data_IF_188767418433
#
_entry.id   IF_188767418433
#
_cell.length_a   1.000
_cell.length_b   1.000
_cell.length_c   1.000
_cell.angle_alpha   90.00
_cell.angle_beta   90.00
_cell.angle_gamma   90.00
#
_symmetry.space_group_name_H-M   'P 1'
#
loop_
_entity.id
_entity.type
_entity.pdbx_description
1 polymer ?
#
# COMPACT_ATOMS: atom_id res chain seq x y z
N UNK A 1 -47.24 38.82 13.03
CA UNK A 1 -46.73 37.79 13.43
C UNK A 1 -46.84 36.50 12.74
N UNK A 2 -45.24 36.06 11.87
CA UNK A 2 -45.91 35.05 11.16
C UNK A 2 -44.41 34.25 11.75
N UNK A 3 -44.85 32.89 11.60
CA UNK A 3 -44.08 32.19 12.72
C UNK A 3 -42.73 31.47 11.89
N UNK A 4 -41.39 32.09 12.08
CA UNK A 4 -40.00 31.51 11.35
C UNK A 4 -39.84 30.30 11.22
N UNK A 5 -40.86 29.33 11.63
CA UNK A 5 -40.40 27.83 11.55
C UNK A 5 -41.55 26.76 10.81
N UNK A 6 -42.16 27.47 9.95
CA UNK A 6 -43.04 26.64 9.26
C UNK A 6 -42.32 26.22 7.90
N UNK A 7 -41.98 24.53 8.11
CA UNK A 7 -41.61 24.24 6.81
C UNK A 7 -42.05 23.98 5.49
N UNK A 8 -41.98 24.71 4.57
CA UNK A 8 -42.81 24.49 3.21
C UNK A 8 -42.09 23.13 2.78
N UNK A 9 -43.41 22.10 2.59
CA UNK A 9 -43.40 21.12 1.85
C UNK A 9 -42.56 20.33 0.36
N UNK A 10 -42.22 19.25 0.77
CA UNK A 10 -41.85 18.95 -0.66
C UNK A 10 -40.70 19.28 -1.38
N UNK A 11 -39.34 18.62 -1.37
CA UNK A 11 -38.58 19.28 -1.82
C UNK A 11 -38.90 18.07 -3.86
N UNK A 12 -39.47 18.91 -4.71
CA UNK A 12 -40.41 18.46 -6.28
C UNK A 12 -38.38 18.71 -6.64
N UNK A 13 -38.73 17.66 -7.53
CA UNK A 13 -37.56 17.29 -8.61
C UNK A 13 -37.13 17.99 -9.44
N UNK A 14 -37.89 19.27 -9.71
CA UNK A 14 -37.71 20.41 -10.65
C UNK A 14 -36.56 20.94 -9.67
N UNK A 15 -36.81 21.21 -8.28
CA UNK A 15 -35.52 22.08 -7.69
C UNK A 15 -34.45 21.54 -6.99
N UNK A 16 -34.29 20.10 -7.52
CA UNK A 16 -33.23 19.15 -7.44
C UNK A 16 -32.49 19.90 -9.12
N UNK A 17 -32.88 19.15 -9.95
CA UNK A 17 -32.71 19.91 -11.26
C UNK A 17 -32.19 21.03 -11.62
N UNK A 18 -32.70 22.17 -11.12
CA UNK A 18 -32.05 23.60 -11.44
C UNK A 18 -31.25 23.64 -10.50
N UNK A 19 -31.05 23.32 -9.11
CA UNK A 19 -30.00 23.05 -8.14
C UNK A 19 -28.47 22.31 -9.00
N UNK A 20 -28.85 21.21 -9.59
CA UNK A 20 -27.64 20.74 -10.10
C UNK A 20 -27.20 21.69 -11.25
N UNK A 21 -27.76 22.01 -12.31
CA UNK A 21 -27.47 23.33 -13.42
C UNK A 21 -26.78 24.05 -12.72
N UNK A 22 -27.30 24.84 -11.82
CA UNK A 22 -26.47 26.05 -10.93
C UNK A 22 -24.88 25.41 -10.48
N UNK A 23 -25.09 24.17 -9.90
CA UNK A 23 -23.79 23.40 -9.10
C UNK A 23 -22.71 23.48 -10.19
N UNK A 24 -23.04 22.89 -11.63
CA UNK A 24 -22.57 22.66 -12.47
C UNK A 24 -21.93 23.67 -13.18
N UNK A 25 -22.57 25.70 -13.35
CA UNK A 25 -22.38 26.76 -13.31
C UNK A 25 -21.12 27.34 -12.00
N UNK A 26 -20.97 26.38 -10.86
CA UNK A 26 -19.83 26.78 -10.10
C UNK A 26 -20.61 27.40 -9.07
N UNK A 27 -21.88 27.63 -8.57
CA UNK A 27 -22.33 28.30 -7.86
C UNK A 27 -22.60 27.70 -6.59
N UNK A 28 -21.27 28.35 -5.29
CA UNK A 28 -21.16 26.89 -4.49
C UNK A 28 -22.91 26.42 -3.68
N UNK A 29 -23.79 27.52 -3.64
CA UNK A 29 -24.50 27.71 -2.82
C UNK A 29 -25.85 26.29 -3.15
N UNK A 30 -25.73 26.31 -4.58
CA UNK A 30 -26.42 24.71 -4.93
C UNK A 30 -25.72 23.98 -4.84
N UNK A 31 -24.29 23.52 -4.78
CA UNK A 31 -23.80 22.57 -4.21
C UNK A 31 -23.97 21.91 -2.89
N UNK A 32 -23.86 22.70 -2.06
CA UNK A 32 -24.09 22.86 -0.78
C UNK A 32 -25.63 22.48 -0.34
N UNK A 33 -26.81 22.96 -0.90
CA UNK A 33 -28.23 22.49 -1.21
C UNK A 33 -27.65 21.05 -1.38
N UNK A 34 -27.44 20.67 -2.51
CA UNK A 34 -27.45 19.31 -2.99
C UNK A 34 -27.04 18.17 -2.23
N UNK A 35 -25.60 19.04 -1.09
CA UNK A 35 -25.26 17.38 -0.12
C UNK A 35 -25.81 17.86 0.60
N UNK A 36 -26.52 18.93 1.31
CA UNK A 36 -27.75 18.38 2.54
C UNK A 36 -28.87 17.51 2.06
N UNK A 37 -29.54 17.67 0.76
CA UNK A 37 -30.63 16.77 0.54
C UNK A 37 -30.07 15.36 0.58
N UNK A 38 -28.99 14.69 -0.20
CA UNK A 38 -28.67 13.56 -0.32
C UNK A 38 -28.35 13.04 1.10
N UNK A 39 -27.48 13.87 2.25
CA UNK A 39 -27.21 13.63 3.57
C UNK A 39 -28.17 12.98 4.41
N UNK A 40 -29.53 13.66 4.21
CA UNK A 40 -30.81 13.25 4.97
C UNK A 40 -31.69 12.40 4.05
N UNK A 41 -31.77 11.89 2.94
CA UNK A 41 -32.31 11.09 2.24
C UNK A 41 -31.70 9.91 2.52
N UNK A 42 -30.59 9.44 3.18
CA UNK A 42 -29.69 8.47 3.09
C UNK A 42 -29.98 6.90 3.82
N UNK A 43 -31.59 7.58 5.09
CA UNK A 43 -31.78 6.67 5.55
C UNK A 43 -32.84 5.74 5.57
N UNK A 44 -32.94 5.76 4.37
CA UNK A 44 -34.85 4.53 3.88
C UNK A 44 -33.73 3.36 3.79
N UNK A 45 -32.60 3.08 3.41
CA UNK A 45 -32.34 1.20 3.47
C UNK A 45 -31.58 0.94 4.90
N UNK A 46 -32.48 -0.51 4.72
CA UNK A 46 -32.19 -1.48 5.75
C UNK A 46 -32.03 -1.33 7.21
N UNK A 47 -32.80 -2.09 7.75
CA UNK A 47 -32.64 -2.52 9.15
C UNK A 47 -33.80 -3.59 9.25
N UNK A 48 -33.32 -4.83 9.74
CA UNK A 48 -34.03 -6.09 9.88
C UNK A 48 -34.84 -6.09 11.87
N UNK A 49 -35.59 -6.80 11.52
CA UNK A 49 -36.29 -6.50 12.98
C UNK A 49 -35.45 -7.45 14.20
N UNK A 50 -35.62 -7.35 15.49
CA UNK A 50 -35.22 -7.08 16.69
C UNK A 50 -36.21 -8.30 17.08
N UNK A 51 -35.09 -9.76 17.60
CA UNK A 51 -36.21 -10.28 18.48
C UNK A 51 -36.29 -10.07 20.16
N UNK A 52 -37.04 -10.81 20.70
CA UNK A 52 -37.82 -10.19 22.03
C UNK A 52 -36.72 -10.31 23.50
N UNK A 53 -37.28 -9.54 24.51
CA UNK A 53 -36.41 -9.88 25.69
C UNK A 53 -36.39 -11.37 26.53
N UNK A 54 -35.55 -11.19 27.37
CA UNK A 54 -35.29 -12.20 28.15
C UNK A 54 -34.85 -11.72 29.57
N UNK A 55 -35.51 -11.68 30.77
CA UNK A 55 -35.90 -11.30 32.02
C UNK A 55 -34.71 -12.79 32.81
N UNK A 56 -33.93 -12.00 33.98
CA UNK A 56 -33.51 -12.41 35.43
C UNK A 56 -33.03 -11.34 35.89
N UNK A 57 -32.33 -11.58 37.45
CA UNK A 57 -32.79 -10.65 38.75
C UNK A 57 -31.63 -10.01 39.12
N UNK A 58 -31.32 -9.52 40.11
CA UNK A 58 -30.17 -8.63 40.44
C UNK A 58 -29.81 -9.49 42.06
N UNK A 59 -28.37 -9.08 41.51
CA UNK A 59 -27.45 -9.51 43.04
C UNK A 59 -26.33 -8.83 43.33
N UNK A 60 -26.22 -7.57 44.42
CA UNK A 60 -25.85 -7.26 45.38
C UNK A 60 -23.79 -6.90 45.45
N UNK A 61 -23.55 -5.89 45.47
CA UNK A 61 -22.38 -4.87 46.01
C UNK A 61 -21.48 -5.78 46.98
N UNK A 62 -20.50 -5.54 46.65
CA UNK A 62 -19.65 -4.53 48.16
C UNK A 62 -19.06 -3.52 48.00
N UNK A 63 -19.10 -2.83 48.81
CA UNK A 63 -17.54 -1.55 48.87
C UNK A 63 -16.19 -1.83 49.22
N UNK A 64 -15.38 -0.97 48.82
CA UNK A 64 -13.88 -0.74 49.26
C UNK A 64 -13.74 0.27 48.35
N UNK A 65 -12.95 1.28 49.51
CA UNK A 65 -12.41 2.95 49.23
C UNK A 65 -10.87 3.16 48.97
N UNK A 66 -10.50 3.71 48.94
CA UNK A 66 -9.19 4.51 48.70
C UNK A 66 -8.30 4.72 49.78
N UNK A 67 -6.81 4.17 48.84
CA UNK A 67 -5.98 4.61 49.76
C UNK A 67 -4.73 5.42 49.15
N UNK A 68 -4.65 6.79 49.58
CA UNK A 68 -3.48 7.40 49.35
C UNK A 68 -2.40 7.18 49.18
N UNK A 69 -1.16 7.50 48.13
CA UNK A 69 0.08 7.04 48.21
C UNK A 69 0.54 8.53 48.64
N UNK A 70 2.00 7.66 49.60
CA UNK A 70 3.07 9.06 50.61
C UNK A 70 3.93 8.91 49.63
N UNK A 71 4.61 9.89 49.53
CA UNK A 71 6.06 10.30 49.03
C UNK A 71 7.25 9.99 49.85
N UNK A 72 8.11 9.45 49.39
CA UNK A 72 9.62 9.37 50.12
C UNK A 72 10.56 9.86 48.98
N UNK A 73 11.63 10.50 49.33
CA UNK A 73 12.58 10.99 48.36
C UNK A 73 14.45 10.40 49.04
N UNK A 74 15.20 9.79 47.75
CA UNK A 74 16.47 9.84 47.68
C UNK A 74 17.11 9.09 48.63
N UNK A 75 18.64 9.27 48.74
CA UNK A 75 19.72 8.92 47.12
C UNK A 75 20.52 7.85 46.97
N UNK A 76 20.89 7.48 45.78
CA UNK A 76 22.35 6.65 45.22
C UNK A 76 23.29 7.14 45.86
N UNK A 77 24.06 6.06 46.33
CA UNK A 77 25.39 7.03 45.98
C UNK A 77 26.52 5.97 44.75
N UNK A 78 27.09 7.01 43.91
CA UNK A 78 28.15 6.29 43.42
C UNK A 78 29.39 5.67 44.40
N UNK A 79 30.44 4.88 43.27
CA UNK A 79 31.60 5.34 43.24
C UNK A 79 32.79 5.55 42.11
N UNK A 80 33.00 6.22 41.56
CA UNK A 80 34.51 6.28 41.28
C UNK A 80 35.38 5.53 40.58
N UNK A 81 36.10 5.79 39.41
CA UNK A 81 37.42 5.65 38.92
C UNK A 81 38.13 4.17 39.43
N UNK A 82 39.03 3.27 37.88
CA UNK A 82 40.35 3.81 37.27
C UNK A 82 40.31 3.17 36.31
N UNK A 83 41.31 3.29 34.84
CA UNK A 83 41.74 2.88 34.19
C UNK A 83 43.09 1.85 33.80
N UNK A 84 42.88 0.87 33.25
CA UNK A 84 44.19 0.29 32.87
C UNK A 84 43.75 -0.46 31.07
N UNK A 85 44.27 -0.15 30.08
CA UNK A 85 45.36 -0.15 29.36
C UNK A 85 45.31 -1.75 28.72
N UNK A 86 45.57 -1.55 27.31
CA UNK A 86 46.57 -2.38 26.07
C UNK A 86 45.88 -3.92 25.91
N UNK A 87 45.56 -3.85 24.77
CA UNK A 87 45.81 -4.92 23.55
C UNK A 87 45.35 -4.85 22.15
N UNK A 88 46.66 -4.69 21.63
CA UNK A 88 46.30 -4.42 20.38
C UNK A 88 46.05 -6.03 19.40
N UNK A 89 44.87 -5.13 18.46
CA UNK A 89 44.79 -6.98 17.24
C UNK A 89 45.04 -6.56 16.07
N UNK A 90 45.91 -6.90 14.83
CA UNK A 90 46.74 -6.54 13.99
C UNK A 90 46.00 -6.72 12.77
N UNK A 91 46.11 -5.86 11.46
CA UNK A 91 45.07 -5.60 10.76
C UNK A 91 45.75 -6.44 9.38
N UNK A 92 45.50 -6.77 8.56
CA UNK A 92 46.01 -8.04 7.62
C UNK A 92 46.09 -6.98 6.06
N UNK A 93 46.86 -6.73 5.39
CA UNK A 93 47.29 -6.11 4.37
C UNK A 93 46.78 -6.71 3.33
N UNK A 94 45.92 -5.90 2.62
CA UNK A 94 45.72 -6.28 0.89
C UNK A 94 46.74 -5.39 -0.04
N UNK A 95 47.30 -6.21 -0.59
CA UNK A 95 48.21 -6.39 -1.58
C UNK A 95 47.69 -6.87 -3.00
N UNK A 96 47.42 -5.53 -4.53
CA UNK A 96 46.86 -5.70 -5.51
C UNK A 96 48.12 -5.87 -6.04
N UNK A 97 48.48 -6.71 -7.23
CA UNK A 97 48.89 -6.10 -8.40
C UNK A 97 48.32 -6.32 -9.65
N UNK A 98 48.22 -5.35 -10.65
CA UNK A 98 47.87 -4.90 -11.97
C UNK A 98 49.19 -6.32 -13.01
N UNK A 99 48.24 -6.58 -14.10
CA UNK A 99 49.09 -6.26 -15.55
C UNK A 99 48.25 -7.32 -16.45
N UNK A 100 47.62 -6.63 -17.45
CA UNK A 100 47.13 -6.80 -19.07
C UNK A 100 48.34 -7.34 -19.31
N UNK A 101 48.24 -7.85 -21.06
CA UNK A 101 48.31 -7.61 -22.10
C UNK A 101 47.61 -8.14 -23.26
N UNK A 102 47.06 -7.47 -24.17
CA UNK A 102 46.95 -7.40 -25.22
C UNK A 102 46.40 -9.11 -26.36
N UNK A 103 45.65 -8.28 -27.23
CA UNK A 103 44.46 -9.18 -28.34
C UNK A 103 45.57 -9.29 -29.28
N UNK A 104 45.31 -10.35 -30.74
CA UNK A 104 44.79 -9.62 -31.31
C UNK A 104 43.62 -10.57 -32.24
N UNK A 105 42.68 -9.28 -32.86
CA UNK A 105 41.55 -9.62 -34.05
C UNK A 105 41.79 -10.62 -35.01
N UNK A 106 40.98 -11.31 -35.34
CA UNK A 106 40.87 -11.45 -37.00
C UNK A 106 39.18 -11.38 -37.67
N UNK A 107 39.35 -11.10 -38.19
CA UNK A 107 38.24 -11.21 -39.15
C UNK A 107 37.77 -11.85 -40.08
N UNK A 108 36.75 -12.24 -40.62
CA UNK A 108 36.46 -12.33 -41.91
C UNK A 108 34.75 -13.02 -42.10
N UNK A 109 33.77 -12.07 -42.22
CA UNK A 109 32.68 -12.64 -43.32
C UNK A 109 32.69 -12.60 -44.99
N UNK A 110 32.06 -13.55 -45.51
CA UNK A 110 30.68 -13.74 -46.10
C UNK A 110 29.74 -14.66 -46.34
N UNK A 111 28.77 -14.48 -46.37
CA UNK A 111 27.63 -14.97 -47.18
C UNK A 111 27.82 -16.07 -48.00
N UNK A 112 27.16 -17.20 -48.77
CA UNK A 112 25.26 -16.99 -48.96
C UNK A 112 23.99 -17.69 -48.45
N UNK A 113 22.84 -17.04 -48.19
CA UNK A 113 21.29 -17.87 -48.65
C UNK A 113 21.15 -18.64 -50.00
N UNK A 114 20.41 -20.23 -49.52
CA UNK A 114 18.88 -19.87 -50.76
C UNK A 114 18.01 -20.05 -49.75
N UNK A 115 17.37 -19.30 -51.08
CA UNK A 115 15.82 -18.99 -50.88
C UNK A 115 14.92 -20.39 -51.61
N UNK A 116 13.59 -20.28 -51.62
CA UNK A 116 12.38 -20.71 -51.79
C UNK A 116 12.10 -22.42 -51.57
N UNK A 117 10.77 -22.42 -50.89
CA UNK A 117 9.45 -22.40 -51.63
C UNK A 117 8.23 -22.38 -50.92
N UNK A 118 6.95 -22.29 -51.01
CA UNK A 118 5.93 -22.76 -49.67
C UNK A 118 5.48 -23.86 -50.00
N UNK A 119 4.38 -24.77 -49.45
CA UNK A 119 3.42 -25.49 -49.81
C UNK A 119 2.53 -25.76 -49.07
N UNK A 120 1.45 -25.92 -49.28
CA UNK A 120 0.17 -25.93 -48.89
C UNK A 120 -0.36 -27.36 -48.06
N UNK A 121 -1.01 -27.48 -47.25
CA UNK A 121 -1.55 -29.20 -46.85
C UNK A 121 -2.53 -28.82 -45.80
N UNK A 122 -3.67 -28.60 -46.24
CA UNK A 122 -4.95 -29.24 -44.82
C UNK A 122 -4.48 -30.68 -44.24
N UNK A 123 -4.49 -30.79 -43.36
CA UNK A 123 -5.11 -32.32 -42.52
C UNK A 123 -5.71 -31.97 -41.27
N UNK A 124 -7.01 -31.86 -40.88
CA UNK A 124 -7.63 -32.14 -40.00
C UNK A 124 -7.25 -33.36 -38.85
N UNK A 125 -6.72 -32.70 -37.21
CA UNK A 125 -6.69 -33.65 -36.45
C UNK A 125 -7.61 -33.74 -35.74
N UNK A 126 -9.01 -34.07 -35.44
CA UNK A 126 -9.38 -34.16 -33.82
C UNK A 126 -9.06 -33.91 -32.52
N UNK A 127 -10.64 -33.18 -31.74
CA UNK A 127 -10.60 -33.07 -30.87
C UNK A 127 -10.52 -34.20 -29.60
N UNK A 128 -10.38 -34.06 -28.77
CA UNK A 128 -10.81 -35.44 -27.67
C UNK A 128 -12.07 -34.93 -26.55
N UNK A 129 -12.61 -35.09 -26.44
CA UNK A 129 -13.84 -34.98 -25.33
C UNK A 129 -13.91 -34.31 -23.93
N UNK A 130 -14.60 -33.40 -23.45
CA UNK A 130 -14.60 -32.88 -22.37
C UNK A 130 -14.60 -33.70 -21.12
N UNK A 131 -13.34 -33.54 -20.72
CA UNK A 131 -13.17 -33.39 -19.22
C UNK A 131 -13.49 -32.24 -18.32
N UNK A 132 -14.29 -32.73 -17.34
CA UNK A 132 -15.16 -32.01 -16.51
C UNK A 132 -13.82 -31.03 -15.58
N UNK A 133 -13.24 -29.85 -15.90
CA UNK A 133 -12.35 -29.62 -15.00
C UNK A 133 -13.00 -28.96 -13.93
N UNK A 134 -12.64 -29.34 -12.48
CA UNK A 134 -13.11 -28.80 -11.56
C UNK A 134 -13.18 -27.04 -11.44
N UNK A 135 -14.12 -26.54 -11.39
CA UNK A 135 -14.42 -24.80 -11.20
C UNK A 135 -14.05 -24.71 -10.06
N UNK A 136 -12.36 -23.48 -10.50
CA UNK A 136 -11.74 -22.66 -9.72
C UNK A 136 -12.72 -21.70 -9.03
N UNK A 137 -13.08 -21.78 -7.92
CA UNK A 137 -13.70 -21.21 -7.08
C UNK A 137 -12.80 -19.91 -7.00
N UNK A 138 -13.43 -18.90 -8.13
CA UNK A 138 -13.39 -17.58 -8.11
C UNK A 138 -14.15 -16.73 -6.94
N UNK A 139 -12.92 -16.24 -6.68
CA UNK A 139 -13.17 -14.94 -5.55
C UNK A 139 -14.34 -14.42 -6.27
N UNK A 140 -15.56 -13.69 -5.29
CA UNK A 140 -16.32 -13.01 -6.03
C UNK A 140 -15.23 -11.96 -6.32
N UNK A 141 -15.74 -11.42 -7.88
CA UNK A 141 -15.24 -10.25 -7.97
C UNK A 141 -15.66 -9.01 -7.41
N UNK A 142 -14.81 -8.17 -6.62
CA UNK A 142 -14.92 -7.37 -5.72
C UNK A 142 -15.21 -5.78 -7.25
N UNK A 143 -16.39 -5.17 -6.58
CA UNK A 143 -16.31 -4.51 -7.41
C UNK A 143 -15.44 -3.20 -8.01
N UNK A 144 -14.74 -2.50 -8.94
CA UNK A 144 -13.82 -2.00 -9.31
C UNK A 144 -12.70 -1.44 -8.26
N UNK A 145 -11.72 -2.51 -7.80
CA UNK A 145 -10.35 -2.16 -7.02
C UNK A 145 -9.70 -1.41 -8.70
N UNK A 146 -9.46 0.00 -8.33
CA UNK A 146 -8.30 -0.10 -9.06
C UNK A 146 -6.93 -0.64 -8.60
N UNK A 147 -6.59 -1.08 -9.60
CA UNK A 147 -5.40 -1.75 -9.12
C UNK A 147 -3.73 -1.19 -10.48
N UNK A 148 -2.84 -1.41 -10.00
CA UNK A 148 -1.20 -1.08 -10.51
C UNK A 148 -1.08 -2.61 -10.48
N UNK A 149 -0.48 -3.34 -11.76
CA UNK A 149 -0.42 -4.09 -11.54
C UNK A 149 1.70 -4.26 -12.57
N UNK A 150 2.28 -4.90 -12.25
CA UNK A 150 3.96 -4.65 -12.67
C UNK A 150 4.28 -5.92 -13.06
N UNK A 151 5.19 -6.53 -14.29
CA UNK A 151 5.59 -7.79 -14.47
C UNK A 151 7.29 -7.73 -14.62
N UNK A 152 7.68 -8.59 -13.66
CA UNK A 152 8.98 -8.71 -13.63
C UNK A 152 9.54 -9.96 -14.12
N UNK A 153 11.07 -9.94 -14.49
CA UNK A 153 11.55 -11.07 -15.21
C UNK A 153 10.78 -12.49 -14.06
N UNK A 154 11.54 -12.07 -12.63
CA UNK A 154 11.42 -13.28 -11.59
C UNK A 154 10.32 -13.16 -10.69
N UNK A 155 9.54 -12.04 -10.85
CA UNK A 155 7.88 -12.29 -10.26
C UNK A 155 7.15 -11.21 -10.83
N UNK A 156 5.93 -10.94 -10.19
CA UNK A 156 4.95 -9.73 -11.20
C UNK A 156 4.50 -9.45 -9.35
N UNK A 157 4.32 -8.13 -9.45
CA UNK A 157 3.28 -7.41 -8.60
C UNK A 157 2.13 -6.55 -8.70
N UNK A 158 1.07 -7.18 -7.98
CA UNK A 158 -0.27 -6.77 -8.19
C UNK A 158 -0.76 -6.03 -6.66
N UNK A 159 -0.76 -4.50 -6.71
CA UNK A 159 -0.92 -3.58 -5.98
C UNK A 159 -2.70 -2.86 -5.88
N UNK A 160 -3.47 -2.87 -4.80
CA UNK A 160 -4.65 -2.46 -4.85
C UNK A 160 -4.84 -1.55 -3.53
N UNK A 161 -6.35 -0.86 -3.36
CA UNK A 161 -6.33 -0.32 -2.31
C UNK A 161 -7.41 -1.37 -1.71
N UNK A 162 -7.19 -1.64 -0.12
CA UNK A 162 -7.87 -2.31 0.23
C UNK A 162 -8.12 -1.34 1.70
N UNK A 163 -8.88 -2.49 2.76
CA UNK A 163 -9.68 -1.94 4.17
C UNK A 163 -9.42 -3.28 4.99
N UNK A 164 -8.80 -1.84 6.11
CA UNK A 164 -8.27 -3.40 7.23
C UNK A 164 -9.47 -3.75 8.13
N UNK A 165 -9.30 -4.67 8.88
CA UNK A 165 -10.56 -5.39 10.03
C UNK A 165 -11.18 -4.30 10.74
N UNK A 166 -10.45 -2.99 10.66
CA UNK A 166 -10.93 -1.85 11.77
C UNK A 166 -11.38 -0.69 10.45
N UNK A 167 -11.88 -1.27 9.00
CA UNK A 167 -12.23 -0.14 8.28
C UNK A 167 -11.51 0.83 7.98
N UNK A 168 -9.90 1.14 8.21
CA UNK A 168 -9.70 2.01 7.70
C UNK A 168 -8.60 2.03 5.94
N UNK A 169 -8.80 2.38 4.98
CA UNK A 169 -8.47 2.49 4.11
C UNK A 169 -6.83 2.40 3.98
N UNK A 170 -6.39 1.50 2.78
CA UNK A 170 -5.10 1.31 2.83
C UNK A 170 -4.70 0.62 1.75
N UNK A 171 -3.43 -0.10 1.17
CA UNK A 171 -2.73 -1.13 0.33
C UNK A 171 -3.12 -2.25 0.72
N UNK A 172 -2.89 -3.11 -0.62
CA UNK A 172 -2.36 -4.61 -0.64
C UNK A 172 -1.25 -4.88 -1.32
N UNK A 173 -0.66 -5.24 -1.41
CA UNK A 173 0.63 -6.20 -1.82
C UNK A 173 0.64 -7.41 -2.16
N UNK A 174 0.44 -7.93 -3.63
CA UNK A 174 0.81 -9.24 -3.93
C UNK A 174 1.61 -9.35 -4.84
N UNK A 175 2.33 -10.36 -4.59
CA UNK A 175 3.93 -10.55 -5.25
C UNK A 175 3.78 -12.00 -5.35
N UNK A 176 3.60 -12.64 -6.83
CA UNK A 176 4.11 -14.08 -7.70
C UNK A 176 5.28 -14.51 -8.17
N UNK A 177 5.87 -15.45 -7.72
CA UNK A 177 6.93 -15.83 -8.36
C UNK A 177 6.74 -16.26 -10.05
N UNK A 178 7.75 -16.10 -10.60
CA UNK A 178 7.37 -16.22 -12.19
C UNK A 178 7.68 -18.21 -12.14
N UNK A 179 7.14 -18.67 -13.30
CA UNK A 179 7.17 -20.02 -13.94
C UNK A 179 7.46 -20.19 -14.58
N UNK A 180 7.82 -19.39 -15.97
CA UNK A 180 7.88 -19.16 -17.18
C UNK A 180 8.03 -17.52 -17.60
N UNK A 181 8.55 -17.25 -19.17
CA UNK A 181 8.01 -16.19 -19.45
C UNK A 181 6.36 -15.17 -19.73
N UNK A 182 6.41 -14.58 -19.02
CA UNK A 182 5.07 -13.82 -18.79
C UNK A 182 4.34 -14.61 -17.82
N UNK A 183 4.62 -15.83 -17.35
CA UNK A 183 3.45 -17.13 -16.37
C UNK A 183 4.16 -16.49 -15.18
N UNK A 184 3.08 -17.00 -14.16
CA UNK A 184 3.09 -16.54 -12.86
C UNK A 184 2.39 -17.13 -11.71
N UNK A 185 2.92 -17.66 -10.91
CA UNK A 185 2.09 -18.37 -9.62
C UNK A 185 1.54 -17.67 -8.70
N UNK A 186 0.58 -17.10 -9.40
CA UNK A 186 -0.60 -16.48 -8.41
C UNK A 186 -1.05 -17.38 -6.93
N UNK A 187 -1.32 -18.47 -7.58
CA UNK A 187 -1.66 -19.35 -6.39
C UNK A 187 -0.94 -19.64 -5.12
N UNK A 188 0.78 -19.18 -5.36
CA UNK A 188 1.76 -19.52 -4.58
C UNK A 188 2.24 -17.50 -3.91
N UNK A 189 1.03 -16.42 -4.42
CA UNK A 189 1.82 -14.97 -4.11
C UNK A 189 1.94 -14.74 -2.41
N UNK A 190 2.85 -13.83 -2.36
CA UNK A 190 3.06 -13.63 -0.94
C UNK A 190 1.70 -12.08 -0.66
N UNK A 191 1.25 -12.28 0.09
CA UNK A 191 -0.07 -11.07 0.31
C UNK A 191 0.36 -10.14 1.86
N UNK A 192 0.34 -8.98 1.57
CA UNK A 192 0.78 -7.94 2.99
C UNK A 192 -0.02 -7.27 2.49
N UNK A 193 -0.24 -6.52 3.56
CA UNK A 193 -1.44 -5.10 3.64
C UNK A 193 -0.82 -4.50 4.79
N UNK A 194 -0.42 -3.11 3.99
CA UNK A 194 -0.57 -2.01 4.67
C UNK A 194 -1.33 -1.56 6.20
N UNK A 195 -0.30 -1.38 7.27
CA UNK A 195 -0.80 -0.50 8.37
C UNK A 195 -1.35 0.55 8.22
N UNK A 196 -1.90 1.40 8.96
CA UNK A 196 -2.34 3.18 8.91
C UNK A 196 -1.14 3.84 9.09
N UNK A 197 -0.33 3.40 9.69
CA UNK A 197 1.08 3.71 10.10
C UNK A 197 2.24 3.81 8.54
N UNK A 198 1.85 2.91 7.94
CA UNK A 198 2.98 2.71 7.47
C UNK A 198 2.16 3.18 6.09
N UNK A 199 1.24 3.35 5.39
CA UNK A 199 0.93 3.98 4.44
C UNK A 199 1.06 5.39 3.87
N UNK A 200 1.22 6.59 5.19
CA UNK A 200 1.78 7.64 4.74
C UNK A 200 3.37 7.34 4.27
N UNK A 201 4.43 6.63 4.86
CA UNK A 201 5.86 6.83 4.33
C UNK A 201 6.21 6.20 2.98
N UNK A 202 5.29 4.87 3.36
CA UNK A 202 5.29 4.34 1.62
C UNK A 202 4.94 4.97 0.44
N UNK A 203 3.80 5.82 0.72
CA UNK A 203 3.33 6.49 -0.29
C UNK A 203 4.71 7.86 -0.44
N UNK A 204 5.03 9.12 0.47
CA UNK A 204 6.31 9.49 0.34
C UNK A 204 7.55 8.78 -0.17
N UNK A 205 7.92 7.17 0.18
CA UNK A 205 8.95 6.75 -1.04
C UNK A 205 8.14 6.81 -1.99
N UNK A 206 7.36 6.27 -2.39
CA UNK A 206 7.10 6.59 -3.81
C UNK A 206 6.79 7.44 -4.65
N UNK A 207 6.52 8.45 -4.18
CA UNK A 207 6.63 9.93 -4.71
C UNK A 207 8.13 10.42 -4.46
N UNK A 208 8.75 9.57 -4.06
CA UNK A 208 10.28 9.94 -4.48
C UNK A 208 10.70 10.89 -3.14
N UNK A 209 9.80 11.30 -2.16
CA UNK A 209 10.16 12.40 -1.15
C UNK A 209 11.43 11.63 0.20
N UNK A 210 11.02 10.29 0.19
CA UNK A 210 12.00 9.35 1.13
C UNK A 210 12.72 8.38 -0.16
N UNK A 211 13.87 8.13 0.09
CA UNK A 211 14.74 7.11 -0.58
C UNK A 211 14.48 5.68 -0.35
N UNK A 212 14.33 5.33 0.83
CA UNK A 212 13.45 4.22 1.17
C UNK A 212 12.61 4.09 2.30
N UNK A 213 11.86 2.89 2.43
CA UNK A 213 11.13 2.48 3.63
C UNK A 213 11.56 0.91 3.58
N UNK A 214 11.51 0.65 4.62
CA UNK A 214 11.28 -0.66 5.46
C UNK A 214 10.25 -1.09 6.24
N UNK A 215 9.56 -2.46 5.92
CA UNK A 215 8.47 -2.76 7.19
C UNK A 215 8.70 -4.39 7.30
N UNK A 216 8.76 -4.72 8.46
CA UNK A 216 8.89 -6.34 9.12
C UNK A 216 7.72 -6.62 9.79
N UNK A 217 8.06 -8.28 10.14
CA UNK A 217 6.72 -8.60 11.14
C UNK A 217 5.37 -8.29 10.86
N UNK A 218 5.24 -8.71 9.33
CA UNK A 218 3.82 -8.51 8.92
C UNK A 218 3.48 -10.29 9.18
N UNK A 219 1.74 -10.41 8.97
CA UNK A 219 1.56 -11.91 9.04
C UNK A 219 1.00 -12.39 10.26
N UNK A 220 0.11 -13.60 10.48
CA UNK A 220 0.15 -14.08 11.89
C UNK A 220 1.26 -14.51 12.19
N UNK A 221 2.48 -15.07 11.44
CA UNK A 221 3.63 -15.75 12.17
C UNK A 221 4.64 -14.67 12.30
N UNK A 222 4.53 -13.48 12.04
CA UNK A 222 5.36 -12.03 11.79
C UNK A 222 6.96 -12.24 11.10
N UNK A 223 6.59 -12.72 10.13
CA UNK A 223 7.39 -13.32 9.35
C UNK A 223 7.34 -12.40 7.69
N UNK A 224 6.75 -11.89 7.70
CA UNK A 224 6.60 -11.23 5.91
C UNK A 224 6.71 -9.48 6.40
N UNK A 225 7.68 -9.19 4.92
CA UNK A 225 8.02 -7.93 5.53
C UNK A 225 7.87 -7.20 3.40
N UNK A 226 7.84 -6.02 3.37
CA UNK A 226 7.90 -4.89 2.60
C UNK A 226 9.38 -4.40 2.69
N UNK A 227 9.86 -3.76 1.43
CA UNK A 227 10.83 -2.92 1.53
C UNK A 227 10.73 -2.56 0.17
N UNK A 228 10.39 -1.02 -0.23
CA UNK A 228 10.77 -0.19 -1.31
C UNK A 228 11.93 1.17 -1.19
N UNK A 229 12.49 1.07 -2.62
CA UNK A 229 13.83 1.64 -2.77
C UNK A 229 13.46 2.26 -4.18
N UNK A 230 14.21 4.10 -4.13
CA UNK A 230 14.10 4.59 -5.00
C UNK A 230 15.67 4.44 -6.07
N UNK A 231 16.06 3.80 -6.99
CA UNK A 231 16.78 3.59 -7.58
C UNK A 231 17.38 4.84 -8.50
N UNK A 232 17.21 6.06 -8.24
CA UNK A 232 17.32 6.91 -9.09
C UNK A 232 16.49 7.07 -10.81
N UNK A 233 16.38 5.46 -11.42
CA UNK A 233 15.67 5.82 -12.88
C UNK A 233 13.92 4.75 -12.31
N UNK A 234 13.84 4.35 -11.35
CA UNK A 234 12.86 3.36 -11.55
C UNK A 234 12.61 3.08 -9.56
N UNK A 235 11.39 2.69 -9.02
CA UNK A 235 11.37 2.00 -7.20
C UNK A 235 11.48 0.30 -7.93
N UNK A 236 12.21 -0.09 -6.62
CA UNK A 236 12.94 -1.36 -6.53
C UNK A 236 11.58 -1.49 -5.41
N UNK A 237 10.77 -2.72 -5.60
CA UNK A 237 9.66 -3.25 -4.45
C UNK A 237 9.89 -4.97 -4.16
N UNK A 238 10.53 -4.99 -3.21
CA UNK A 238 10.84 -6.31 -2.47
C UNK A 238 9.79 -6.69 -1.46
N UNK A 239 9.06 -7.42 -1.93
CA UNK A 239 8.18 -8.55 -0.94
C UNK A 239 8.91 -9.59 -0.07
N UNK A 240 8.67 -9.97 1.08
CA UNK A 240 9.79 -11.21 1.63
C UNK A 240 9.20 -11.58 2.62
N UNK A 241 8.93 -13.21 2.81
CA UNK A 241 8.87 -14.07 3.99
C UNK A 241 10.01 -14.85 4.54
N UNK A 242 10.02 -15.31 5.58
CA UNK A 242 10.98 -16.33 6.23
C UNK A 242 10.87 -17.24 5.65
N UNK A 243 12.27 -17.81 5.17
CA UNK A 243 12.04 -19.24 4.38
C UNK A 243 10.91 -19.43 2.73
N UNK A 244 10.69 -18.68 2.45
CA UNK A 244 10.28 -18.67 1.00
C UNK A 244 10.93 -17.23 0.25
N UNK A 245 11.65 -16.89 0.91
CA UNK A 245 12.95 -15.97 -0.13
C UNK A 245 12.23 -14.50 -0.57
N UNK A 246 12.46 -13.69 -1.50
CA UNK A 246 12.42 -12.51 -1.61
C UNK A 246 11.85 -12.54 -3.33
N UNK A 247 10.64 -11.63 -3.24
CA UNK A 247 10.13 -11.44 -4.73
C UNK A 247 10.46 -9.90 -4.89
N UNK A 248 11.26 -9.51 -5.75
CA UNK A 248 11.80 -8.29 -6.43
C UNK A 248 11.04 -7.73 -7.88
N UNK A 249 10.38 -6.61 -7.48
CA UNK A 249 9.89 -6.08 -8.74
C UNK A 249 10.54 -4.34 -9.30
N UNK A 250 11.62 -4.44 -10.20
CA UNK A 250 11.47 -3.28 -10.65
C UNK A 250 10.00 -2.01 -11.46
N UNK A 251 9.94 -1.42 -10.76
CA UNK A 251 9.13 -0.56 -11.44
C UNK A 251 8.96 0.73 -11.78
N UNK A 252 8.59 0.47 -13.04
CA UNK A 252 9.05 2.07 -13.90
C UNK A 252 8.01 2.88 -13.93
N UNK A 253 8.57 4.02 -13.97
CA UNK A 253 8.05 5.40 -14.17
C UNK A 253 6.37 5.47 -14.27
N UNK A 254 6.15 4.61 -15.60
CA UNK A 254 4.64 4.66 -16.05
C UNK A 254 3.32 4.16 -14.71
N UNK A 255 4.26 2.77 -14.04
CA UNK A 255 3.37 2.50 -12.56
C UNK A 255 4.14 2.94 -11.63
N UNK A 256 4.91 3.38 -11.56
CA UNK A 256 4.93 4.49 -10.26
C UNK A 256 3.80 5.47 -10.50
N UNK A 257 3.65 6.09 -11.31
CA UNK A 257 2.15 6.92 -11.42
C UNK A 257 1.45 6.24 -10.70
N UNK A 258 0.81 4.87 -11.16
CA UNK A 258 -0.06 4.39 -10.68
C UNK A 258 -0.29 3.68 -9.42
N UNK A 259 1.19 3.65 -8.89
CA UNK A 259 0.97 3.04 -7.59
C UNK A 259 0.88 4.34 -6.43
N UNK A 260 1.56 5.44 -7.31
CA UNK A 260 1.27 6.64 -6.35
C UNK A 260 0.29 7.50 -5.94
N UNK A 261 -0.68 7.09 -7.54
CA UNK A 261 -2.26 7.60 -7.78
C UNK A 261 -3.17 6.75 -6.52
N UNK A 262 -3.05 5.18 -6.60
CA UNK A 262 -3.30 4.35 -5.56
C UNK A 262 -3.23 4.66 -4.21
N UNK A 263 -1.89 5.13 -3.62
CA UNK A 263 -1.46 4.91 -2.18
C UNK A 263 -2.54 6.37 -2.17
N UNK A 264 -2.09 7.87 -3.36
CA UNK A 264 -2.96 9.14 -2.40
C UNK A 264 -4.46 8.76 -2.07
N UNK A 265 -5.06 7.79 -2.93
CA UNK A 265 -6.06 7.44 -3.12
C UNK A 265 -6.85 7.06 -1.96
N UNK A 266 -6.06 6.28 -1.24
CA UNK A 266 -6.04 5.62 0.07
C UNK A 266 -6.30 6.45 1.29
N UNK A 267 -5.08 7.59 1.03
CA UNK A 267 -4.66 8.39 1.87
C UNK A 267 -6.12 9.26 2.30
N UNK A 268 -6.23 9.86 0.99
CA UNK A 268 -7.58 10.43 0.45
C UNK A 268 -8.85 9.78 1.58
N UNK A 269 -9.06 8.41 1.18
CA UNK A 269 -10.12 7.90 1.75
C UNK A 269 -10.10 7.77 3.27
N UNK A 270 -8.92 7.95 3.85
CA UNK A 270 -8.91 7.66 5.14
C UNK A 270 -8.77 9.22 6.05
N UNK A 271 -8.60 10.29 4.92
CA UNK A 271 -8.72 11.77 5.51
C UNK A 271 -9.66 12.38 4.54
N UNK A 272 -10.65 12.33 4.91
CA UNK A 272 -11.79 13.18 4.16
C UNK A 272 -12.03 14.27 4.10
N UNK A 273 -11.46 14.93 5.21
CA UNK A 273 -11.36 16.18 5.72
C UNK A 273 -10.35 17.20 5.55
N UNK A 274 -8.88 16.24 4.24
CA UNK A 274 -8.19 17.16 3.42
C UNK A 274 -7.78 17.36 1.78
N UNK A 275 -7.78 18.01 1.78
CA UNK A 275 -7.63 18.27 -0.34
C UNK A 275 -6.37 17.50 -0.25
N UNK A 276 -6.13 16.95 -1.40
CA UNK A 276 -5.33 16.05 -2.45
C UNK A 276 -3.72 17.02 -1.96
N UNK A 277 -4.14 18.04 -2.28
CA UNK A 277 -2.78 19.13 -2.14
C UNK A 277 -2.31 19.26 -0.31
N UNK A 278 -3.75 19.28 0.45
CA UNK A 278 -2.99 19.36 2.17
C UNK A 278 -2.72 18.10 2.15
N UNK A 279 -2.77 16.65 1.39
CA UNK A 279 -2.10 15.59 1.78
C UNK A 279 -0.43 15.47 1.11
N UNK A 280 -0.40 16.36 -0.06
CA UNK A 280 0.80 16.30 -0.34
C UNK A 280 1.80 16.99 0.03
N UNK A 281 1.22 17.87 0.64
CA UNK A 281 1.93 19.10 1.27
C UNK A 281 2.42 18.77 3.17
N UNK A 282 1.33 17.74 3.43
CA UNK A 282 1.92 17.42 4.91
C UNK A 282 2.55 16.15 4.74
N UNK A 283 2.47 15.35 4.01
CA UNK A 283 3.72 14.53 3.67
C UNK A 283 5.28 15.19 3.34
N UNK A 284 4.85 16.31 2.46
CA UNK A 284 6.42 17.01 1.88
C UNK A 284 7.04 17.60 3.48
N UNK A 285 5.95 18.66 4.20
CA UNK A 285 6.42 19.13 5.23
C UNK A 285 6.61 17.85 6.33
N UNK A 286 6.37 17.05 6.35
CA UNK A 286 6.77 16.11 7.84
C UNK A 286 8.45 15.18 7.45
N UNK A 287 8.52 15.07 6.03
CA UNK A 287 9.59 14.12 5.90
C UNK A 287 10.21 15.26 5.59
N UNK A 288 10.39 16.75 5.13
CA UNK A 288 11.37 18.03 5.40
C UNK A 288 11.69 17.75 6.85
N UNK A 289 10.89 18.26 7.88
CA UNK A 289 10.71 18.18 9.30
C UNK A 289 11.95 17.06 9.65
N UNK A 290 11.81 15.83 9.70
CA UNK A 290 12.06 14.34 10.08
C UNK A 290 13.33 14.55 9.26
N UNK A 291 13.52 15.19 8.14
CA UNK A 291 14.70 15.12 7.11
C UNK A 291 15.90 15.63 7.86
N UNK A 292 15.23 16.97 8.13
CA UNK A 292 16.16 18.35 8.97
C UNK A 292 16.96 17.95 10.23
N UNK A 293 15.80 16.82 10.81
CA UNK A 293 16.50 16.43 12.20
C UNK A 293 17.96 15.81 12.47
N UNK A 294 17.63 14.82 11.30
CA UNK A 294 18.89 13.94 10.76
C UNK A 294 19.59 14.45 10.46
N UNK A 295 19.99 15.64 10.27
CA UNK A 295 21.61 15.99 9.31
C UNK A 295 22.14 17.08 10.61
N UNK A 296 21.29 17.30 11.66
CA UNK A 296 21.65 18.18 12.53
C UNK A 296 22.64 17.89 14.02
N UNK A 297 22.45 15.83 13.70
CA UNK A 297 22.78 15.40 14.91
C UNK A 297 24.58 14.88 14.45
N UNK A 298 24.84 15.44 13.25
CA UNK A 298 26.04 15.26 12.92
C UNK A 298 26.97 16.40 13.01
N UNK A 299 27.03 17.66 13.33
CA UNK A 299 28.07 18.27 13.76
C UNK A 299 28.74 18.04 15.71
#
# INVERSE_FOLDING_TARGET
MTDPHALPESITLERIAHALGQAERGQNGARQFLLRYLSNNRSVATSPPSPAASVAPPSQRPTQTPTTPARSAAPRPSPEATPNAGMTVPTPPSQRPTQTPTTPARSAAPRPSPEATPNAGMAAVKSPPAGRAPRATSTPARPDRVQCRVYGSKAALCIETDVTRQDEPTLRFEAAPATGPRAYDWPRKLTLQLTRAELPVVTATVLGLLPRCTYKNHGPEQNKGLEIEYQGSHLFVRLFQKDRGVLAVPVGPADSYALAALALRALRQGTPWLSDQGILMLLKLTVQRMGSAAQNVKQ
#
